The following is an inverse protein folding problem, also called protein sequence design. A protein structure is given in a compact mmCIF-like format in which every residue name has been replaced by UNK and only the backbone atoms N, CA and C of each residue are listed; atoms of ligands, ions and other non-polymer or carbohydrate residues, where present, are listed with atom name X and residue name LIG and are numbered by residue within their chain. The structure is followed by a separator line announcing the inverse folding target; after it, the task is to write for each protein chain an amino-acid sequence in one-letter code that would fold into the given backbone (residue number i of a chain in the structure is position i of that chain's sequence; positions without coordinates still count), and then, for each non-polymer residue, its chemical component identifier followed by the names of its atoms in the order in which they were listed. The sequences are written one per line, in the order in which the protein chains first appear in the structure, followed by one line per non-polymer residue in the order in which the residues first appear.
data_IF_992906066113
#
_entry.id   IF_992906066113
#
_cell.length_a   1.000
_cell.length_b   1.000
_cell.length_c   1.000
_cell.angle_alpha   90.00
_cell.angle_beta   90.00
_cell.angle_gamma   90.00
#
_symmetry.space_group_name_H-M   'P 1'
#
loop_
_entity.id
_entity.type
_entity.pdbx_description
1 polymer ?
#
# COMPACT_ATOMS: atom_id res chain seq x y z
N UNK A 1 8.94 -12.03 -1.48
CA UNK A 1 8.92 -10.48 -1.22
C UNK A 1 10.19 -10.36 -0.31
N UNK A 2 11.22 -9.68 -1.11
CA UNK A 2 12.87 -9.49 -1.15
C UNK A 2 13.37 -8.30 -1.23
N UNK A 3 14.36 -7.90 -0.44
CA UNK A 3 14.77 -6.31 -0.92
C UNK A 3 14.63 -6.29 -2.02
N UNK A 4 14.31 -5.07 -3.32
CA UNK A 4 14.86 -4.67 -4.36
C UNK A 4 13.01 -4.96 -5.48
N UNK A 5 11.96 -5.79 -4.56
CA UNK A 5 11.00 -5.90 -5.13
C UNK A 5 9.74 -4.38 -5.89
N UNK A 6 9.26 -4.79 -6.47
CA UNK A 6 8.74 -3.79 -6.69
C UNK A 6 7.22 -4.22 -6.55
N UNK A 7 6.35 -3.62 -5.53
CA UNK A 7 5.24 -3.69 -5.39
C UNK A 7 3.86 -2.41 -5.63
N UNK A 8 3.14 -2.78 -5.67
CA UNK A 8 1.77 -2.00 -6.02
C UNK A 8 0.84 -1.23 -4.69
N UNK A 9 0.94 -0.33 -4.05
CA UNK A 9 0.44 -0.28 -2.19
C UNK A 9 0.07 1.28 -2.74
N UNK A 10 -1.25 0.87 -1.91
CA UNK A 10 -1.99 2.36 -1.85
C UNK A 10 -0.86 3.10 -0.38
N UNK A 11 -0.07 4.11 -0.38
CA UNK A 11 0.10 4.93 0.77
C UNK A 11 -0.72 5.38 1.47
N UNK A 12 -0.47 5.57 3.03
CA UNK A 12 -0.87 6.02 4.11
C UNK A 12 -1.04 7.56 3.97
N UNK A 13 0.23 7.99 3.43
CA UNK A 13 1.13 9.01 4.06
C UNK A 13 0.50 10.48 2.85
N UNK A 14 -0.44 10.02 1.85
CA UNK A 14 -0.08 10.35 0.50
C UNK A 14 -1.39 12.17 0.42
N UNK A 15 -2.21 11.70 1.33
CA UNK A 15 -3.43 13.05 1.83
C UNK A 15 -2.70 13.38 2.76
N UNK A 16 -1.99 13.47 3.54
CA UNK A 16 -1.03 14.09 4.45
C UNK A 16 0.15 14.83 4.44
N UNK A 17 1.09 14.39 2.58
CA UNK A 17 1.20 15.43 2.25
C UNK A 17 0.97 16.04 1.04
N UNK A 18 -0.48 16.25 0.50
CA UNK A 18 -0.96 17.08 -0.09
C UNK A 18 -0.49 16.49 -1.41
N UNK A 19 -0.28 14.98 -1.70
CA UNK A 19 -0.09 14.45 -2.78
C UNK A 19 -1.72 13.93 -3.27
N UNK A 20 -2.07 14.10 -4.25
CA UNK A 20 -3.29 13.75 -4.67
C UNK A 20 -3.51 11.88 -5.19
N UNK A 21 -2.65 11.19 -4.33
CA UNK A 21 -2.57 9.82 -4.44
C UNK A 21 -3.77 9.06 -4.15
N UNK A 22 -5.08 9.24 -4.95
CA UNK A 22 -6.18 8.43 -4.77
C UNK A 22 -5.95 7.09 -4.90
N UNK A 23 -4.64 5.94 -4.69
CA UNK A 23 -4.87 5.06 -6.24
C UNK A 23 -3.39 4.24 -5.53
N UNK A 24 -3.24 3.16 -6.10
CA UNK A 24 -2.61 1.98 -5.89
C UNK A 24 -1.18 2.05 -6.46
N UNK A 25 -0.03 2.81 -6.03
CA UNK A 25 1.47 3.33 -7.10
C UNK A 25 2.30 2.22 -6.77
N UNK A 26 2.93 2.36 -7.52
CA UNK A 26 4.58 1.36 -7.66
C UNK A 26 5.55 1.87 -7.04
N UNK A 27 5.90 0.88 -5.83
CA UNK A 27 6.87 1.33 -4.47
C UNK A 27 7.70 0.10 -4.57
N UNK A 28 9.23 0.70 -3.98
CA UNK A 28 10.32 -0.74 -3.98
C UNK A 28 10.42 -0.67 -2.53
N UNK A 29 11.20 -2.18 -2.48
CA UNK A 29 10.57 -2.51 -0.93
C UNK A 29 12.55 -2.46 -0.74
N UNK A 30 12.57 -1.77 0.56
CA UNK A 30 13.90 -1.22 0.84
C UNK A 30 14.36 -2.10 1.70
N UNK A 31 13.46 -2.25 2.74
CA UNK A 31 14.10 -3.42 3.72
C UNK A 31 13.03 -4.09 4.40
N UNK A 32 13.47 -5.44 4.71
CA UNK A 32 12.38 -6.29 5.56
C UNK A 32 13.07 -6.71 6.99
N UNK A 33 12.43 -6.91 8.00
CA UNK A 33 12.58 -6.81 9.32
C UNK A 33 12.94 -8.53 9.47
N UNK A 34 13.80 -8.72 10.05
CA UNK A 34 14.94 -9.64 10.02
C UNK A 34 13.64 -11.25 10.61
N UNK A 35 12.91 -10.92 11.33
CA UNK A 35 11.99 -11.45 12.11
C UNK A 35 10.41 -11.36 11.35
N UNK A 36 10.67 -11.01 10.28
CA UNK A 36 8.83 -10.38 9.19
C UNK A 36 7.74 -10.16 10.03
N UNK A 37 8.30 -8.84 11.07
CA UNK A 37 7.67 -7.84 11.42
C UNK A 37 6.88 -6.86 10.84
N UNK A 38 8.19 -6.16 10.36
CA UNK A 38 7.27 -5.44 9.46
C UNK A 38 8.25 -5.12 7.90
N UNK A 39 7.90 -4.43 6.57
CA UNK A 39 9.19 -3.99 5.80
C UNK A 39 8.57 -2.89 5.22
N UNK A 40 9.61 -1.95 4.90
CA UNK A 40 9.62 -0.51 4.33
C UNK A 40 9.59 -0.86 2.85
N UNK A 41 8.81 0.39 2.12
CA UNK A 41 8.69 0.71 0.79
C UNK A 41 8.94 1.78 0.46
N UNK A 42 9.90 2.06 -0.62
CA UNK A 42 10.55 3.71 -0.76
C UNK A 42 8.79 3.95 -2.65
N UNK A 43 8.20 5.05 -2.14
CA UNK A 43 7.34 5.64 -2.79
C UNK A 43 8.30 7.07 -3.74
N UNK A 44 7.77 6.82 -4.62
CA UNK A 44 8.00 8.26 -5.85
C UNK A 44 9.20 7.98 -6.66
N UNK A 45 9.57 8.69 -7.62
CA UNK A 45 10.54 8.79 -8.20
C UNK A 45 10.94 10.34 -7.94
N UNK A 46 10.56 10.91 -7.84
CA UNK A 46 11.34 12.85 -7.47
C UNK A 46 11.53 12.79 -6.78
N UNK A 47 10.21 13.10 -5.73
CA UNK A 47 9.97 12.91 -3.90
C UNK A 47 9.84 12.04 -3.27
N UNK A 48 10.79 11.18 -3.11
CA UNK A 48 10.91 10.05 -2.27
C UNK A 48 10.18 9.95 -0.93
N UNK A 49 9.58 9.24 -0.57
CA UNK A 49 9.15 8.96 1.00
C UNK A 49 9.15 7.36 1.07
N UNK A 50 9.56 7.24 2.66
CA UNK A 50 9.08 5.71 3.51
C UNK A 50 8.32 5.75 3.84
N UNK A 51 7.29 4.14 3.70
CA UNK A 51 6.30 3.83 4.50
C UNK A 51 6.83 2.40 5.06
N UNK A 52 6.08 2.01 6.43
CA UNK A 52 6.38 0.81 7.15
C UNK A 52 5.29 0.14 6.96
N UNK A 53 4.91 -0.83 6.66
CA UNK A 53 3.81 -1.89 6.49
C UNK A 53 3.94 -3.09 6.98
N UNK A 54 3.09 -3.77 7.49
CA UNK A 54 2.95 -4.88 8.29
C UNK A 54 2.27 -6.38 7.47
N UNK A 55 2.96 -7.68 7.52
CA UNK A 55 2.49 -8.66 6.37
C UNK A 55 1.04 -9.16 6.86
N UNK A 56 0.34 -9.72 6.09
CA UNK A 56 -0.97 -9.76 6.38
C UNK A 56 -0.93 -11.01 7.34
N UNK A 57 0.07 -12.07 7.50
CA UNK A 57 -0.13 -12.83 8.81
C UNK A 57 -0.54 -12.30 9.94
N UNK A 58 0.45 -11.00 10.20
CA UNK A 58 0.19 -10.68 11.55
C UNK A 58 -0.82 -9.60 12.08
N UNK A 59 -1.87 -9.69 11.03
CA UNK A 59 -2.83 -8.38 11.00
C UNK A 59 -4.63 -9.51 10.75
N UNK A 60 -5.42 -9.43 11.95
CA UNK A 60 -6.47 -10.09 11.57
C UNK A 60 -7.43 -9.67 10.73
N UNK A 61 -7.03 -8.88 10.05
CA UNK A 61 -8.05 -7.75 9.12
C UNK A 61 -6.71 -7.49 7.83
N UNK A 62 -7.75 -8.06 6.37
CA UNK A 62 -8.19 -7.72 5.23
C UNK A 62 -7.91 -6.14 5.14
N UNK A 63 -5.97 -5.93 4.87
CA UNK A 63 -5.86 -4.33 4.65
C UNK A 63 -4.81 -4.41 3.52
N UNK A 64 -4.55 -5.61 2.90
CA UNK A 64 -3.90 -5.67 1.64
C UNK A 64 -4.63 -6.99 0.51
N UNK A 65 -5.59 -6.62 0.19
CA UNK A 65 -6.39 -6.51 -0.75
C UNK A 65 -6.10 -5.61 -1.62
N UNK A 66 -5.38 -5.91 -2.79
CA UNK A 66 -5.53 -4.79 -3.90
C UNK A 66 -7.33 -4.46 -3.98
N UNK A 67 -7.04 -2.84 -3.69
CA UNK A 67 -8.71 -2.13 -3.79
C UNK A 67 -9.61 -3.22 -5.10
N UNK A 68 -10.18 -3.84 -4.16
CA UNK A 68 -11.65 -4.47 -4.35
C UNK A 68 -12.34 -3.24 -5.13
N UNK A 69 -12.31 -2.82 -6.72
CA UNK A 69 -13.04 -1.77 -7.58
C UNK A 69 -14.83 -1.71 -6.81
N UNK A 70 -14.16 -0.13 -6.19
CA UNK A 70 -15.42 0.01 -5.20
C UNK A 70 -16.66 0.46 -6.41
N UNK A 71 -16.31 0.65 -7.68
CA UNK A 71 -17.27 0.87 -8.17
C UNK A 71 -18.33 -0.65 -8.77
N UNK A 72 -18.31 -1.47 -8.22
CA UNK A 72 -19.52 -2.38 -8.31
C UNK A 72 -20.35 -2.43 -6.87
N UNK A 73 -19.90 -1.99 -6.20
CA UNK A 73 -21.19 -1.71 -5.03
C UNK A 73 -22.29 -0.55 -5.23
N UNK A 74 -21.99 0.48 -5.81
CA UNK A 74 -23.36 1.72 -6.31
C UNK A 74 -23.97 1.34 -7.17
N UNK A 75 -24.27 0.18 -7.96
CA UNK A 75 -25.34 -0.35 -8.71
C UNK A 75 -26.34 -0.98 -8.26
N UNK A 76 -26.20 -1.40 -6.93
CA UNK A 76 -27.77 -2.04 -5.93
C UNK A 76 -28.31 -1.55 -5.10
N UNK A 77 -28.17 -0.05 -4.85
CA UNK A 77 -29.04 0.69 -4.22
C UNK A 77 -30.08 1.41 -5.00
N UNK A 78 -30.64 1.14 -6.23
CA UNK A 78 -31.38 1.80 -7.14
C UNK A 78 -32.74 0.63 -7.08
N UNK A 79 -33.54 0.77 -5.98
CA UNK A 79 -34.70 -0.17 -6.09
C UNK A 79 -35.70 0.57 -4.76
#
# INVERSE_FOLDING_TARGET
MKVGDVLHLVPTLSEKIGLESKGTMPCRVVYIHPKGRFYVVEFGQTQRWREAFYPPEREGREYNQPVRDWTEKQKKRGT
#
